data_IF_770803429792
#
_entry.id   IF_770803429792
#
_cell.length_a   1.000
_cell.length_b   1.000
_cell.length_c   1.000
_cell.angle_alpha   90.00
_cell.angle_beta   90.00
_cell.angle_gamma   90.00
#
_symmetry.space_group_name_H-M   'P 1'
#
loop_
_entity.id
_entity.type
_entity.pdbx_description
1 polymer ?
#
# COMPACT_ATOMS: atom_id res chain seq x y z
N UNK A 1 -2.94 -29.86 -4.36
CA UNK A 1 -3.17 -29.12 -3.34
C UNK A 1 -2.44 -27.52 -3.29
N UNK A 2 -4.09 -27.35 -3.29
CA UNK A 2 -4.36 -25.39 -3.44
C UNK A 2 -3.96 -24.94 -1.96
N UNK A 3 -2.87 -23.94 -1.82
CA UNK A 3 -2.47 -23.50 -0.52
C UNK A 3 -3.68 -22.78 0.15
N UNK A 4 -3.80 -22.65 0.73
CA UNK A 4 -5.13 -20.98 1.09
C UNK A 4 -4.14 -20.07 1.88
N UNK A 5 -3.76 -19.76 0.87
CA UNK A 5 -2.48 -18.40 1.65
C UNK A 5 -3.85 -17.35 1.44
N UNK A 6 -4.39 -17.68 2.89
CA UNK A 6 -5.14 -16.30 4.01
C UNK A 6 -4.46 -14.99 2.69
N UNK A 7 -5.45 -14.30 1.62
CA UNK A 7 -5.05 -13.26 0.68
C UNK A 7 -4.70 -11.72 1.94
N UNK A 8 -3.58 -11.33 2.64
CA UNK A 8 -3.41 -10.21 3.28
C UNK A 8 -4.70 -9.22 2.21
N UNK A 9 -5.08 -8.36 3.29
CA UNK A 9 -5.78 -7.42 2.71
C UNK A 9 -4.71 -6.44 1.87
N UNK A 10 -5.28 -5.85 0.78
CA UNK A 10 -4.72 -5.01 -0.12
C UNK A 10 -4.27 -3.34 1.11
N UNK A 11 -3.04 -2.54 0.37
CA UNK A 11 -2.50 -1.48 1.47
C UNK A 11 -4.00 -0.26 0.47
N UNK A 12 -4.69 0.14 1.50
CA UNK A 12 -5.49 1.74 1.30
C UNK A 12 -4.70 2.53 1.74
N UNK A 13 -3.98 3.55 1.10
CA UNK A 13 -3.36 4.46 0.99
C UNK A 13 -4.03 5.85 0.75
N UNK A 14 -4.25 6.80 2.26
CA UNK A 14 -4.92 8.12 2.52
C UNK A 14 -3.54 8.99 2.55
N UNK A 15 -2.59 8.60 3.19
CA UNK A 15 -1.87 9.16 3.20
C UNK A 15 -0.78 9.59 2.04
N UNK A 16 -0.74 10.70 1.44
CA UNK A 16 -0.73 11.66 0.17
C UNK A 16 1.23 11.10 -0.35
N UNK A 17 1.72 11.47 1.34
CA UNK A 17 3.43 11.08 1.13
C UNK A 17 3.57 9.71 1.05
N UNK A 18 2.91 9.02 1.67
CA UNK A 18 3.33 7.48 1.66
C UNK A 18 3.03 6.98 0.31
N UNK A 19 1.76 7.49 -0.17
CA UNK A 19 1.05 6.84 -1.63
C UNK A 19 2.44 7.38 -2.56
N UNK A 20 2.92 9.00 -2.45
CA UNK A 20 3.79 9.18 -3.51
C UNK A 20 5.10 7.97 -3.08
N UNK A 21 5.50 8.09 -1.82
CA UNK A 21 6.24 7.16 -1.91
C UNK A 21 6.28 5.73 -2.38
N UNK A 22 5.21 5.21 -2.07
CA UNK A 22 4.90 3.71 -2.87
C UNK A 22 4.93 3.99 -4.30
N UNK A 23 4.73 4.63 -5.41
CA UNK A 23 4.71 5.12 -6.34
C UNK A 23 6.56 5.36 -6.85
N UNK A 24 7.02 6.25 -6.27
CA UNK A 24 8.31 6.31 -6.23
C UNK A 24 9.27 4.76 -6.24
N UNK A 25 8.73 4.40 -5.34
CA UNK A 25 9.35 2.75 -5.80
C UNK A 25 8.82 1.69 -6.63
N UNK A 26 8.20 2.17 -7.69
CA UNK A 26 7.41 1.57 -8.84
C UNK A 26 6.28 0.97 -8.06
N UNK A 27 6.01 0.79 -7.47
CA UNK A 27 4.58 0.20 -7.23
C UNK A 27 2.93 0.24 -8.12
N UNK A 28 2.61 -0.46 -8.57
CA UNK A 28 1.71 0.49 -9.76
C UNK A 28 0.27 0.04 -8.28
N UNK A 29 -0.70 1.20 -8.47
CA UNK A 29 -2.17 1.42 -8.03
C UNK A 29 -2.72 0.67 -8.79
N UNK A 30 -3.32 -0.24 -7.94
CA UNK A 30 -4.68 -1.26 -8.77
C UNK A 30 -6.06 -0.11 -8.63
N UNK A 31 -6.00 0.50 -7.85
CA UNK A 31 -7.25 1.54 -7.80
C UNK A 31 -7.39 2.63 -7.00
N UNK A 32 -7.31 3.94 -7.70
CA UNK A 32 -7.97 5.25 -6.52
C UNK A 32 -9.13 5.45 -6.73
N UNK A 33 -9.84 5.96 -5.47
CA UNK A 33 -10.98 6.04 -4.88
C UNK A 33 -11.09 6.95 -4.17
N UNK A 34 -12.22 6.82 -3.61
CA UNK A 34 -13.22 7.76 -2.63
C UNK A 34 -13.67 6.86 -1.09
N UNK A 35 -12.97 7.31 -0.58
CA UNK A 35 -13.56 6.42 1.30
C UNK A 35 -14.92 6.95 1.35
N UNK A 36 -15.63 6.69 2.69
CA UNK A 36 -16.95 6.82 3.25
C UNK A 36 -17.21 8.41 3.42
N UNK A 37 -15.88 8.86 4.00
CA UNK A 37 -15.83 10.40 4.08
C UNK A 37 -16.00 11.04 2.99
N UNK A 38 -15.51 11.08 1.87
CA UNK A 38 -15.09 11.22 0.50
C UNK A 38 -13.36 11.84 0.69
N UNK A 39 -12.72 11.27 1.76
CA UNK A 39 -11.12 11.20 1.31
C UNK A 39 -10.23 10.18 -0.08
N UNK A 40 -9.61 11.00 -0.45
CA UNK A 40 -9.20 10.31 -1.40
C UNK A 40 -8.56 9.13 -1.20
N UNK A 41 -8.13 7.76 -1.48
CA UNK A 41 -7.42 6.38 -1.48
C UNK A 41 -6.90 6.18 -2.68
N UNK A 42 -5.91 5.54 -2.49
CA UNK A 42 -4.64 4.62 -3.54
C UNK A 42 -4.51 3.33 -2.83
N UNK A 43 -5.55 2.34 -3.48
CA UNK A 43 -5.08 0.92 -3.36
C UNK A 43 -3.88 0.04 -4.11
N UNK A 44 -3.09 -0.61 -3.81
CA UNK A 44 -2.07 -1.18 -3.73
C UNK A 44 -1.85 -2.95 -3.50
N UNK A 45 -1.79 -3.83 -4.56
CA UNK A 45 -1.57 -4.83 -4.05
C UNK A 45 -0.85 -5.47 -3.03
N UNK A 46 -1.02 -6.26 -1.65
CA UNK A 46 -0.11 -5.99 -0.27
C UNK A 46 0.66 -8.16 -1.14
N UNK A 47 1.70 -7.40 -1.55
CA UNK A 47 2.86 -8.50 -2.17
C UNK A 47 3.70 -8.23 -1.49
N UNK A 48 4.70 -9.25 -1.58
CA UNK A 48 5.97 -9.27 -1.23
C UNK A 48 6.29 -7.69 -1.79
N UNK A 49 7.10 -7.16 -2.63
CA UNK A 49 7.26 -5.89 -2.89
C UNK A 49 7.14 -4.75 -1.85
N UNK A 50 5.19 -4.68 -2.01
CA UNK A 50 4.47 -3.73 -1.21
C UNK A 50 4.69 -4.35 0.25
N UNK A 51 5.10 -5.42 0.67
CA UNK A 51 5.31 -4.82 2.35
C UNK A 51 6.62 -4.70 2.34
N UNK A 52 8.05 -5.26 1.57
CA UNK A 52 8.88 -4.13 1.44
C UNK A 52 9.39 -2.77 1.65
N UNK A 53 8.38 -2.18 0.65
CA UNK A 53 8.62 -0.87 0.60
C UNK A 53 7.78 -0.30 1.88
N UNK A 54 6.14 -0.64 1.94
CA UNK A 54 5.72 -0.38 3.61
C UNK A 54 6.80 -0.26 4.80
N UNK A 55 7.82 -1.51 5.19
CA UNK A 55 8.25 -1.55 6.05
C UNK A 55 9.51 -0.76 5.71
N UNK A 56 10.30 0.12 5.03
CA UNK A 56 11.12 0.85 4.39
C UNK A 56 10.56 2.39 4.81
N UNK A 57 9.29 2.66 4.61
CA UNK A 57 8.27 3.87 4.77
C UNK A 57 8.72 3.57 6.26
N UNK A 58 7.81 2.74 7.07
CA UNK A 58 7.82 2.69 8.77
C UNK A 58 9.21 2.95 9.35
N UNK A 59 10.38 2.55 8.57
CA UNK A 59 12.21 2.73 9.17
C UNK A 59 11.90 3.82 9.27
N UNK A 60 11.89 5.06 8.43
CA UNK A 60 11.96 6.58 8.11
C UNK A 60 11.84 7.27 9.25
N UNK A 61 10.79 6.88 10.17
CA UNK A 61 10.85 7.87 11.15
C UNK A 61 10.92 7.26 12.66
N UNK A 62 12.03 6.10 12.75
CA UNK A 62 12.46 5.55 13.84
C UNK A 62 13.94 6.29 14.33
N UNK A 63 14.01 7.40 13.54
CA UNK A 63 15.19 8.02 14.54
C UNK A 63 14.68 8.78 15.42
#
# INVERSE_FOLDING_TARGET
MKTNKERKKDFYIYNHFQAQFFLDQGLCPIRIGKGSRGDLFIRFERNEEAERVFEMWCDRWKK
#
